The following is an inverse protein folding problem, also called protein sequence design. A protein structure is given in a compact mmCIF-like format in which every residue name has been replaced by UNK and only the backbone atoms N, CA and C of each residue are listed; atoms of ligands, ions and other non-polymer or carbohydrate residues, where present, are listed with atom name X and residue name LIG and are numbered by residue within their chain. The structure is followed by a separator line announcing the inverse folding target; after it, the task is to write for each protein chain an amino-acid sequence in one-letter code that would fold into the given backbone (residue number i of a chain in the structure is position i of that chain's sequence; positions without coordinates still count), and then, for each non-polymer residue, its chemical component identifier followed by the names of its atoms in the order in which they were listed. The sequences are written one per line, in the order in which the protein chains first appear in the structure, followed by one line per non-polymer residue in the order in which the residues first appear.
data_IF_424360789803
#
_entry.id   IF_424360789803
#
_cell.length_a   1.000
_cell.length_b   1.000
_cell.length_c   1.000
_cell.angle_alpha   90.00
_cell.angle_beta   90.00
_cell.angle_gamma   90.00
#
_symmetry.space_group_name_H-M   'P 1'
#
loop_
_entity.id
_entity.type
_entity.pdbx_description
1 polymer ?
#
# COMPACT_ATOMS: atom_id res chain seq x y z
N UNK A 1 6.25 29.26 -13.86
CA UNK A 1 6.46 28.24 -12.68
C UNK A 1 5.72 27.98 -11.68
N UNK A 2 5.28 28.62 -10.69
CA UNK A 2 4.74 28.38 -9.76
C UNK A 2 3.24 27.73 -10.36
N UNK A 3 2.20 27.96 -11.99
CA UNK A 3 1.14 27.58 -12.03
C UNK A 3 1.42 26.11 -12.43
N UNK A 4 2.44 26.15 -13.12
CA UNK A 4 2.61 24.35 -13.40
C UNK A 4 2.85 23.95 -12.03
N UNK A 5 3.48 24.00 -11.15
CA UNK A 5 4.01 23.46 -9.67
C UNK A 5 2.36 23.26 -8.78
N UNK A 6 1.34 24.04 -8.99
CA UNK A 6 0.26 24.15 -8.32
C UNK A 6 -0.52 23.13 -8.90
N UNK A 7 -0.42 22.53 -10.28
CA UNK A 7 -1.55 21.64 -10.76
C UNK A 7 -0.51 19.92 -10.76
N UNK A 8 0.73 20.29 -10.34
CA UNK A 8 1.40 18.94 -10.54
C UNK A 8 1.41 18.63 -8.54
N UNK A 9 1.02 19.51 -7.78
CA UNK A 9 0.78 19.12 -6.58
C UNK A 9 -0.92 18.67 -6.23
N UNK A 10 -1.87 19.09 -7.48
CA UNK A 10 -3.16 18.39 -7.06
C UNK A 10 -2.94 17.32 -8.26
N UNK A 11 -2.63 17.15 -9.04
CA UNK A 11 -2.13 15.89 -9.65
C UNK A 11 -1.63 14.22 -8.82
N UNK A 12 -0.52 15.12 -7.61
CA UNK A 12 0.35 14.14 -7.06
C UNK A 12 -1.06 13.86 -5.66
N UNK A 13 -1.84 14.83 -5.27
CA UNK A 13 -2.67 14.31 -4.57
C UNK A 13 -4.21 13.25 -5.30
N UNK A 14 -4.58 13.90 -6.29
CA UNK A 14 -5.49 12.94 -6.97
C UNK A 14 -4.95 11.38 -6.80
N UNK A 15 -3.54 11.42 -7.56
CA UNK A 15 -3.17 10.13 -7.62
C UNK A 15 -2.53 9.40 -6.60
N UNK A 16 -2.68 10.04 -5.28
CA UNK A 16 -2.96 9.08 -3.83
C UNK A 16 -3.89 9.00 -3.67
N UNK A 17 -5.00 9.58 -4.05
CA UNK A 17 -6.59 9.24 -3.79
C UNK A 17 -7.36 8.33 -4.41
N UNK A 18 -6.47 7.93 -5.74
CA UNK A 18 -6.91 7.29 -6.79
C UNK A 18 -6.56 5.68 -6.42
N UNK A 19 -5.17 5.73 -5.59
CA UNK A 19 -4.03 4.69 -4.94
C UNK A 19 -4.95 4.17 -4.06
N UNK A 20 -5.36 5.14 -2.73
CA UNK A 20 -6.33 4.69 -1.86
C UNK A 20 -7.37 3.83 -2.25
N UNK A 21 -8.63 4.78 -3.00
CA UNK A 21 -9.67 4.09 -3.73
C UNK A 21 -9.70 2.99 -4.26
N UNK A 22 -8.53 2.37 -4.95
CA UNK A 22 -7.83 1.28 -5.93
C UNK A 22 -7.66 0.61 -4.62
N UNK A 23 -7.03 0.91 -3.74
CA UNK A 23 -6.76 -0.15 -2.32
C UNK A 23 -8.07 -0.62 -2.11
N UNK A 24 -8.81 -0.19 -1.37
CA UNK A 24 -10.87 -0.72 -1.26
C UNK A 24 -11.37 -1.60 -2.20
N UNK A 25 -10.88 -1.01 -3.74
CA UNK A 25 -12.29 -2.11 -4.95
C UNK A 25 -11.25 -2.83 -5.24
N UNK A 26 -9.83 -2.55 -5.29
CA UNK A 26 -8.96 -3.67 -5.68
C UNK A 26 -9.41 -5.50 -5.86
N UNK A 27 -9.89 -5.66 -4.67
CA UNK A 27 -10.40 -7.05 -4.41
C UNK A 27 -11.44 -7.54 -6.11
N UNK A 28 -11.82 -6.31 -6.15
CA UNK A 28 -12.76 -6.69 -7.32
C UNK A 28 -12.32 -6.83 -8.60
N UNK A 29 -10.70 -6.51 -8.59
CA UNK A 29 -9.71 -6.29 -9.88
C UNK A 29 -9.18 -7.69 -9.71
N UNK A 30 -9.25 -8.12 -8.85
CA UNK A 30 -8.01 -9.35 -8.53
C UNK A 30 -7.15 -8.93 -7.78
N UNK A 31 -6.77 -7.74 -7.42
CA UNK A 31 -5.72 -7.11 -6.95
C UNK A 31 -5.55 -7.12 -4.93
N UNK A 32 -5.10 -8.28 -4.75
CA UNK A 32 -5.12 -8.01 -3.32
C UNK A 32 -3.94 -7.95 -2.26
N UNK A 33 -4.23 -6.71 -0.98
CA UNK A 33 -3.30 -6.13 -0.89
C UNK A 33 -3.47 -6.49 0.57
N UNK A 34 -4.40 -7.57 1.21
CA UNK A 34 -4.10 -7.77 2.56
C UNK A 34 -3.36 -8.39 3.19
N UNK A 35 -2.70 -8.59 4.54
CA UNK A 35 -1.85 -9.28 5.20
C UNK A 35 -1.67 -10.75 5.14
N UNK A 36 -1.39 -11.65 5.18
CA UNK A 36 -1.33 -13.41 5.02
C UNK A 36 -2.13 -12.91 6.39
N UNK A 37 -3.12 -13.60 6.40
CA UNK A 37 -3.74 -14.18 7.69
C UNK A 37 -3.66 -15.27 8.84
N UNK A 38 -2.85 -16.24 8.00
CA UNK A 38 -2.26 -17.67 8.36
C UNK A 38 -0.78 -17.62 9.39
N UNK A 39 -1.39 -18.00 10.82
CA UNK A 39 -0.32 -18.33 11.33
C UNK A 39 1.24 -18.38 10.89
N UNK A 40 2.27 -17.77 10.62
CA UNK A 40 3.61 -18.23 10.50
C UNK A 40 4.39 -18.67 11.72
N UNK A 41 4.73 -20.17 11.83
CA UNK A 41 5.04 -20.38 12.51
C UNK A 41 7.05 -20.83 12.37
N UNK A 42 7.88 -20.82 12.60
CA UNK A 42 9.30 -20.71 12.44
C UNK A 42 10.43 -21.78 13.34
N UNK A 43 11.27 -22.47 13.82
CA UNK A 43 11.55 -22.75 14.30
C UNK A 43 13.04 -21.70 14.94
N UNK A 44 13.63 -21.67 16.26
CA UNK A 44 14.41 -20.82 15.99
C UNK A 44 15.31 -21.65 17.28
N UNK A 45 16.71 -21.42 17.10
CA UNK A 45 17.42 -22.15 17.97
C UNK A 45 18.10 -21.28 18.75
N UNK A 46 17.88 -21.39 20.26
CA UNK A 46 18.19 -20.52 21.19
C UNK A 46 19.28 -20.83 22.21
N UNK A 47 20.26 -20.05 21.47
CA UNK A 47 22.00 -20.22 22.21
C UNK A 47 21.56 -19.27 23.31
N UNK A 48 21.60 -20.27 24.54
CA UNK A 48 21.60 -19.42 25.77
C UNK A 48 23.11 -20.24 26.65
N UNK A 49 24.29 -18.89 26.32
CA UNK A 49 25.27 -19.50 27.07
C UNK A 49 25.16 -18.43 27.81
#
# INVERSE_FOLDING_TARGET
MARLIKYLAILILLAAIALIAYAYVGPWFGADFSAPSEEVRKPVVLNAD
#
